data_IF_236199387263
#
_entry.id   IF_236199387263
#
_cell.length_a   1.000
_cell.length_b   1.000
_cell.length_c   1.000
_cell.angle_alpha   90.00
_cell.angle_beta   90.00
_cell.angle_gamma   90.00
#
_symmetry.space_group_name_H-M   'P 1'
#
loop_
_entity.id
_entity.type
_entity.pdbx_description
1 polymer ?
#
# COMPACT_ATOMS: atom_id res chain seq x y z
N UNK A 1 -16.01 -10.82 -5.49
CA UNK A 1 -15.15 -11.91 -6.36
C UNK A 1 -14.24 -11.25 -7.30
N UNK A 2 -14.25 -9.50 -7.05
CA UNK A 2 -14.18 -8.22 -7.68
C UNK A 2 -12.57 -8.30 -8.10
N UNK A 3 -11.64 -8.70 -7.81
CA UNK A 3 -10.44 -8.69 -7.85
C UNK A 3 -9.30 -9.73 -8.17
N UNK A 4 -10.00 -10.51 -7.61
CA UNK A 4 -8.66 -11.41 -7.91
C UNK A 4 -9.57 -12.57 -9.42
N UNK A 5 -8.31 -13.27 -10.56
CA UNK A 5 -8.76 -13.94 -11.76
C UNK A 5 -9.58 -15.27 -11.09
N UNK A 6 -10.74 -15.36 -11.90
CA UNK A 6 -11.64 -16.75 -11.40
C UNK A 6 -10.97 -17.67 -11.12
N UNK A 7 -11.46 -18.29 -9.68
CA UNK A 7 -10.77 -19.98 -9.84
C UNK A 7 -11.26 -21.05 -10.87
N UNK A 8 -10.41 -21.96 -10.83
CA UNK A 8 -11.36 -23.13 -11.62
C UNK A 8 -12.05 -23.91 -10.06
N UNK A 9 -13.48 -23.64 -10.28
CA UNK A 9 -13.72 -24.40 -9.29
C UNK A 9 -14.35 -26.34 -10.02
N UNK A 10 -13.47 -26.39 -10.62
CA UNK A 10 -14.17 -27.86 -11.19
C UNK A 10 -12.72 -28.89 -10.51
N UNK A 11 -11.93 -28.14 -9.80
CA UNK A 11 -10.17 -28.44 -9.65
C UNK A 11 -11.11 -29.20 -8.02
N UNK A 12 -10.19 -30.16 -7.14
CA UNK A 12 -10.85 -30.76 -6.04
C UNK A 12 -10.37 -29.73 -4.88
N UNK A 13 -9.22 -28.49 -5.20
CA UNK A 13 -8.54 -27.62 -4.53
C UNK A 13 -8.56 -26.65 -5.37
N UNK A 14 -9.12 -25.66 -6.05
CA UNK A 14 -9.37 -24.59 -6.83
C UNK A 14 -8.27 -23.43 -5.69
N UNK A 15 -7.38 -23.39 -6.67
CA UNK A 15 -5.77 -22.39 -6.37
C UNK A 15 -5.24 -21.98 -7.49
N UNK A 16 -4.53 -20.53 -7.26
CA UNK A 16 -3.89 -19.70 -8.48
C UNK A 16 -2.83 -19.02 -7.93
N UNK A 17 -1.37 -18.85 -8.63
CA UNK A 17 -0.68 -17.67 -8.71
C UNK A 17 -1.58 -16.61 -8.61
N UNK A 18 -1.10 -15.38 -7.94
CA UNK A 18 -1.04 -14.30 -7.86
C UNK A 18 0.19 -13.22 -8.01
N UNK A 19 0.34 -13.02 -9.14
CA UNK A 19 1.26 -11.74 -9.01
C UNK A 19 0.61 -9.97 -8.95
N UNK A 20 1.24 -9.51 -7.85
CA UNK A 20 0.99 -8.09 -7.69
C UNK A 20 2.02 -7.32 -7.74
N UNK A 21 2.04 -6.39 -8.11
CA UNK A 21 3.17 -5.28 -8.07
C UNK A 21 2.51 -3.90 -7.49
N UNK A 22 3.85 -3.51 -6.58
CA UNK A 22 3.70 -2.44 -5.48
C UNK A 22 3.75 -0.88 -6.26
N UNK A 23 3.21 0.16 -5.79
CA UNK A 23 3.81 1.80 -5.81
C UNK A 23 5.18 1.57 -6.16
N UNK A 24 6.21 0.80 -5.43
CA UNK A 24 7.88 0.70 -6.22
C UNK A 24 8.05 -0.11 -7.23
N UNK A 25 7.19 -0.76 -7.82
CA UNK A 25 7.42 -1.84 -8.79
C UNK A 25 7.66 -2.85 -7.97
N UNK A 26 7.92 -3.43 -7.04
CA UNK A 26 8.51 -4.67 -6.60
C UNK A 26 7.38 -5.68 -6.79
N UNK A 27 7.49 -6.98 -7.61
CA UNK A 27 6.59 -7.88 -7.53
C UNK A 27 6.22 -9.03 -6.43
N UNK A 28 5.00 -9.38 -6.23
CA UNK A 28 4.60 -9.77 -4.67
C UNK A 28 3.60 -11.35 -5.65
N UNK A 29 4.53 -12.42 -5.34
CA UNK A 29 3.69 -13.21 -5.52
C UNK A 29 2.72 -14.44 -4.61
N UNK A 30 1.89 -14.82 -4.91
CA UNK A 30 0.67 -14.97 -3.47
C UNK A 30 -0.05 -16.20 -4.32
N UNK A 31 0.05 -17.36 -3.68
CA UNK A 31 -1.03 -18.55 -3.69
C UNK A 31 -2.03 -18.29 -3.12
N UNK A 32 -3.35 -18.14 -3.78
CA UNK A 32 -4.67 -17.83 -3.78
C UNK A 32 -5.65 -18.95 -3.73
N UNK A 33 -6.03 -19.45 -2.58
CA UNK A 33 -6.61 -20.85 -2.48
C UNK A 33 -8.01 -20.79 -2.16
N UNK A 34 -9.35 -21.76 -2.48
CA UNK A 34 -10.83 -21.56 -1.84
C UNK A 34 -10.61 -22.82 -1.43
N UNK A 35 -10.44 -23.33 -0.01
CA UNK A 35 -10.63 -24.40 1.19
C UNK A 35 -10.88 -23.92 2.58
N UNK A 36 -11.42 -25.04 3.14
CA UNK A 36 -11.47 -24.84 4.56
C UNK A 36 -13.20 -25.57 4.86
N UNK A 37 -13.43 -25.07 6.03
CA UNK A 37 -15.20 -25.45 6.45
C UNK A 37 -15.11 -24.63 7.56
N UNK A 38 -16.06 -23.72 6.99
CA UNK A 38 -16.40 -23.02 5.60
C UNK A 38 -15.86 -23.16 4.64
N UNK A 39 -15.91 -22.83 3.96
CA UNK A 39 -14.60 -22.77 2.33
C UNK A 39 -15.04 -21.17 2.49
N UNK A 40 -13.13 -20.86 2.21
CA UNK A 40 -12.92 -19.27 2.06
C UNK A 40 -11.79 -19.67 1.31
N UNK A 41 -11.72 -18.11 0.72
CA UNK A 41 -10.54 -17.38 -0.16
C UNK A 41 -9.26 -17.66 1.17
N UNK A 42 -8.48 -17.41 0.81
CA UNK A 42 -6.70 -17.73 1.71
C UNK A 42 -5.87 -17.22 0.46
N UNK A 43 -4.83 -16.37 1.13
CA UNK A 43 -3.89 -16.13 0.70
C UNK A 43 -2.33 -16.84 1.19
N UNK A 44 -2.00 -17.87 0.99
CA UNK A 44 -1.24 -18.79 2.20
C UNK A 44 0.07 -18.91 1.37
N UNK A 45 1.09 -19.62 0.75
CA UNK A 45 2.41 -19.40 -0.41
C UNK A 45 2.46 -17.73 -0.11
N UNK A 46 3.91 -17.19 0.27
CA UNK A 46 3.88 -15.22 -0.44
C UNK A 46 3.27 -14.73 1.01
N UNK A 47 2.66 -14.89 1.82
CA UNK A 47 1.85 -13.67 2.93
C UNK A 47 2.20 -13.72 3.83
N UNK A 48 3.47 -14.47 4.77
CA UNK A 48 4.18 -14.12 5.76
C UNK A 48 5.54 -13.28 4.89
N UNK A 49 6.37 -13.36 4.10
CA UNK A 49 7.52 -12.85 3.73
C UNK A 49 6.95 -11.34 3.50
N UNK A 50 5.73 -11.24 2.58
CA UNK A 50 5.17 -9.58 2.45
C UNK A 50 4.91 -9.06 3.60
N UNK A 51 4.19 -9.79 4.76
CA UNK A 51 4.31 -9.31 6.27
C UNK A 51 4.91 -8.94 6.75
N UNK A 52 6.65 -9.87 7.15
CA UNK A 52 7.61 -9.39 7.56
C UNK A 52 8.67 -8.48 6.78
N UNK A 53 8.61 -8.48 4.90
CA UNK A 53 9.34 -7.33 4.46
C UNK A 53 8.37 -6.32 4.26
N UNK A 54 6.80 -6.06 4.91
CA UNK A 54 6.21 -4.68 4.62
C UNK A 54 6.22 -4.57 5.90
N UNK A 55 6.66 -5.39 7.18
CA UNK A 55 6.54 -5.15 8.76
C UNK A 55 5.05 -4.73 8.80
N UNK A 56 4.25 -5.20 8.38
CA UNK A 56 2.57 -5.19 8.65
C UNK A 56 2.32 -5.71 10.18
N UNK A 57 1.24 -5.09 11.02
CA UNK A 57 1.20 -4.80 11.63
C UNK A 57 -0.66 -5.19 11.84
N UNK A 58 -1.30 -6.15 12.90
CA UNK A 58 -2.66 -5.69 13.29
C UNK A 58 -3.01 -4.71 13.38
N UNK A 59 -4.55 -3.79 12.55
CA UNK A 59 -4.69 -2.77 12.15
C UNK A 59 -3.78 -2.12 10.95
N UNK A 60 -3.33 -2.52 10.29
CA UNK A 60 -2.92 -2.00 8.98
C UNK A 60 -3.89 -2.65 7.77
N UNK A 61 -4.11 -1.75 6.79
CA UNK A 61 -4.79 -2.65 5.67
C UNK A 61 -4.06 -2.40 4.11
N UNK A 62 -4.23 -4.10 3.52
CA UNK A 62 -3.21 -4.31 2.88
C UNK A 62 -4.41 -3.99 1.49
N UNK A 63 -4.51 -3.22 0.46
CA UNK A 63 -5.26 -3.49 -0.38
C UNK A 63 -4.79 -3.57 -2.21
N UNK A 64 -5.51 -4.71 -2.58
CA UNK A 64 -5.77 -5.23 -3.94
C UNK A 64 -6.55 -4.43 -4.60
N UNK A 65 -5.70 -4.02 -5.83
CA UNK A 65 -6.52 -3.79 -7.14
C UNK A 65 -6.05 -3.99 -8.32
N UNK A 66 -7.11 -4.45 -8.71
CA UNK A 66 -6.97 -5.14 -10.99
C UNK A 66 -7.07 -4.35 -11.32
N UNK A 67 -6.21 -3.34 -12.86
CA UNK A 67 -6.82 -3.01 -13.36
C UNK A 67 -7.47 -3.40 -14.32
N UNK A 68 -7.78 -2.53 -15.44
CA UNK A 68 -8.52 -3.10 -16.80
C UNK A 68 -7.47 -3.89 -17.65
N UNK A 69 -6.23 -3.59 -17.43
CA UNK A 69 -5.28 -4.39 -18.38
C UNK A 69 -4.92 -5.94 -17.77
N UNK A 70 -6.21 -6.29 -17.02
CA UNK A 70 -5.92 -7.10 -15.65
C UNK A 70 -4.41 -7.51 -14.91
N UNK A 71 -3.48 -6.32 -14.58
CA UNK A 71 -2.61 -6.73 -13.68
C UNK A 71 -3.09 -5.87 -12.60
N UNK A 72 -2.13 -6.91 -11.64
CA UNK A 72 -3.16 -6.95 -10.10
C UNK A 72 -1.72 -5.50 -9.63
N UNK A 73 -2.77 -5.04 -8.73
CA UNK A 73 -1.65 -4.26 -8.19
C UNK A 73 -1.86 -4.24 -6.46
N UNK A 74 -0.75 -3.69 -5.49
CA UNK A 74 -1.01 -3.63 -4.69
C UNK A 74 -0.61 -2.50 -3.39
N UNK A 75 -1.13 -2.16 -2.77
CA UNK A 75 -0.81 -1.05 -1.96
C UNK A 75 -0.79 -1.33 -0.04
N UNK A 76 -0.36 -0.45 0.98
CA UNK A 76 -0.44 -1.11 2.05
C UNK A 76 -0.80 0.55 3.00
N UNK A 77 -1.78 0.94 3.31
CA UNK A 77 -2.37 1.56 4.48
C UNK A 77 -1.90 1.73 5.63
N UNK A 78 -1.22 2.14 6.36
CA UNK A 78 -1.01 2.01 7.91
C UNK A 78 -2.44 2.37 8.84
N UNK A 79 -2.56 1.47 10.05
CA UNK A 79 -3.45 2.16 11.08
C UNK A 79 -2.30 3.32 11.89
N UNK A 80 -3.30 4.55 11.58
CA UNK A 80 -3.26 5.66 12.69
C UNK A 80 -2.99 4.97 13.95
N UNK A 81 -1.78 5.01 14.52
CA UNK A 81 -1.39 4.38 15.89
C UNK A 81 -1.70 5.79 16.89
N UNK A 82 -2.49 5.90 17.70
CA UNK A 82 -2.56 7.55 18.92
C UNK A 82 -1.50 6.54 19.87
N UNK A 83 -0.67 7.31 19.58
CA UNK A 83 0.23 6.88 20.58
C UNK A 83 -0.08 7.88 21.81
N UNK A 84 -0.74 6.97 22.58
CA UNK A 84 -0.79 6.88 24.11
C UNK A 84 0.78 7.47 24.51
N UNK A 85 0.86 8.50 24.54
CA UNK A 85 2.74 9.00 25.11
C UNK A 85 3.27 9.54 24.13
N UNK A 86 3.62 10.60 24.69
CA UNK A 86 4.37 12.10 24.26
C UNK A 86 3.99 12.70 23.07
N UNK A 87 4.68 13.78 22.94
CA UNK A 87 4.09 15.05 21.95
C UNK A 87 5.00 14.73 20.20
N UNK A 88 4.21 14.38 19.00
CA UNK A 88 4.71 14.90 18.13
C UNK A 88 5.83 13.73 17.60
N UNK A 89 5.81 12.66 16.29
CA UNK A 89 7.03 12.20 15.72
C UNK A 89 7.78 13.60 15.39
N UNK A 90 9.46 13.58 16.02
CA UNK A 90 10.20 15.10 15.35
C UNK A 90 10.35 15.08 14.26
N UNK A 91 9.21 14.57 13.17
CA UNK A 91 9.22 15.26 11.74
C UNK A 91 8.11 16.41 11.52
N UNK A 92 7.51 16.80 12.45
CA UNK A 92 6.77 17.72 12.58
C UNK A 92 7.34 19.49 13.00
N UNK A 93 8.72 19.07 13.47
CA UNK A 93 9.43 19.89 14.03
C UNK A 93 10.70 20.12 12.83
N UNK A 94 10.43 19.76 11.62
CA UNK A 94 11.03 21.06 10.57
C UNK A 94 10.04 22.17 10.68
N UNK A 95 11.08 22.57 11.49
CA UNK A 95 10.45 24.12 11.01
C UNK A 95 9.91 24.01 9.43
N UNK A 96 9.00 24.93 9.17
CA UNK A 96 8.59 25.52 8.26
C UNK A 96 9.88 26.84 7.71
N UNK A 97 10.62 26.16 7.19
CA UNK A 97 11.75 26.99 6.87
C UNK A 97 11.69 28.62 6.17
N UNK A 98 12.22 29.08 7.08
CA UNK A 98 11.95 30.67 6.20
C UNK A 98 12.48 31.00 4.61
N UNK A 99 13.62 29.41 4.52
CA UNK A 99 13.90 29.62 2.82
C UNK A 99 12.96 29.07 2.29
N UNK A 100 11.80 28.23 2.32
CA UNK A 100 10.74 27.47 1.67
C UNK A 100 10.06 29.01 1.30
N UNK A 101 9.52 29.53 1.76
CA UNK A 101 8.55 31.01 1.94
C UNK A 101 9.34 31.47 1.19
N UNK A 102 10.57 32.19 1.08
CA UNK A 102 11.59 33.09 0.67
C UNK A 102 11.88 32.53 -0.67
N UNK A 103 11.91 31.22 -0.60
CA UNK A 103 11.67 30.42 -2.03
C UNK A 103 10.21 31.15 -3.27
N UNK A 104 9.41 30.45 -2.55
CA UNK A 104 7.87 30.60 -2.79
C UNK A 104 7.35 32.43 -3.23
N UNK A 105 8.05 33.28 -2.14
CA UNK A 105 8.06 34.41 -2.80
C UNK A 105 8.40 34.81 -3.83
N UNK A 106 9.98 34.84 -4.15
CA UNK A 106 10.67 34.59 -4.67
C UNK A 106 9.96 34.21 -7.00
N UNK A 107 9.44 32.85 -6.34
CA UNK A 107 9.35 32.43 -7.26
C UNK A 107 7.39 33.23 -7.78
N UNK A 108 6.77 33.56 -6.93
CA UNK A 108 5.47 34.74 -7.58
C UNK A 108 5.80 35.60 -7.84
N UNK A 109 6.63 36.29 -7.41
CA UNK A 109 7.28 37.59 -7.67
C UNK A 109 8.36 37.66 -9.44
N UNK A 110 8.94 36.69 -9.51
CA UNK A 110 9.73 36.56 -10.92
C UNK A 110 8.76 35.43 -11.93
N UNK A 111 7.12 34.73 -11.24
CA UNK A 111 6.86 34.47 -12.13
C UNK A 111 7.22 32.74 -12.36
N UNK A 112 7.85 32.41 -11.92
CA UNK A 112 8.91 30.80 -12.08
C UNK A 112 8.15 29.60 -11.27
N UNK A 113 8.70 28.65 -12.30
CA UNK A 113 7.96 27.55 -11.39
C UNK A 113 8.56 27.12 -9.67
N UNK A 114 7.50 26.37 -8.95
CA UNK A 114 8.10 25.83 -7.66
C UNK A 114 7.09 24.57 -7.24
N UNK A 115 7.56 23.87 -6.72
CA UNK A 115 7.34 22.40 -5.98
C UNK A 115 6.63 22.27 -4.78
N UNK A 116 5.79 21.72 -4.78
CA UNK A 116 4.78 21.36 -3.17
C UNK A 116 5.15 20.09 -3.25
N UNK A 117 5.36 19.87 -2.24
CA UNK A 117 5.14 18.12 -1.43
C UNK A 117 3.40 18.02 -0.48
N UNK A 118 2.88 17.61 -1.11
CA UNK A 118 1.85 17.23 -0.08
C UNK A 118 1.78 16.03 0.18
N UNK A 119 1.31 15.96 1.48
CA UNK A 119 1.26 14.20 2.44
C UNK A 119 0.31 14.69 2.81
N UNK A 120 -0.63 13.63 2.63
CA UNK A 120 -2.41 13.83 2.98
C UNK A 120 -2.47 12.61 4.17
N UNK A 121 -1.35 11.78 4.66
CA UNK A 121 -0.96 11.26 5.61
C UNK A 121 -0.24 11.57 7.08
#
# INVERSE_FOLDING_TARGET
EDCFPPLDYSQQRPSQELVAKDLHGTEWKFRHIYRGQPRRHLLTTGWSAFVNKKKLVSGDAVLFLRGDDGELRLGVRRAVQLKNGSAFPALYSQCSNLGTLANVAHAVATKSMFQIFYNPR
#
